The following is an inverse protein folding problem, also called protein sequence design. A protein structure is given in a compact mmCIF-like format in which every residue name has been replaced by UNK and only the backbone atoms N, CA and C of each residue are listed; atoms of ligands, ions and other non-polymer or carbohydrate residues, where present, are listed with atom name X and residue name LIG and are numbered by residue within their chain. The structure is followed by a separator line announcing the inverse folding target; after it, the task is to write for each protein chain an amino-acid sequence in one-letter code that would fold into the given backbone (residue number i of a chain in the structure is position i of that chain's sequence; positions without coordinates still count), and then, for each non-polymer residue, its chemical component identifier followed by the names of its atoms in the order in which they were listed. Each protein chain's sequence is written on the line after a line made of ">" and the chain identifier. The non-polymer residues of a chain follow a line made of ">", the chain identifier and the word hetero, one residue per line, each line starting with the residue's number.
data_IF_078848320816
#
_entry.id   IF_078848320816
#
_cell.length_a   1.000
_cell.length_b   1.000
_cell.length_c   1.000
_cell.angle_alpha   90.00
_cell.angle_beta   90.00
_cell.angle_gamma   90.00
#
_symmetry.space_group_name_H-M   'P 1'
#
loop_
_entity.id
_entity.type
_entity.pdbx_description
1 polymer ?
#
# COMPACT_ATOMS: atom_id res chain seq x y z
N UNK A 1 10.20 -15.41 4.65
CA UNK A 1 10.62 -14.08 4.10
C UNK A 1 9.10 -13.64 3.62
N UNK A 2 8.54 -14.71 3.20
CA UNK A 2 7.38 -13.89 2.22
C UNK A 2 6.35 -13.27 2.76
N UNK A 3 6.38 -12.58 4.57
CA UNK A 3 5.94 -12.10 5.45
C UNK A 3 6.67 -10.44 5.06
N UNK A 4 7.51 -10.31 5.16
CA UNK A 4 8.24 -9.31 4.82
C UNK A 4 8.07 -8.51 3.66
N UNK A 5 7.37 -9.21 2.28
CA UNK A 5 7.30 -8.47 1.03
C UNK A 5 5.62 -7.45 1.77
N UNK A 6 5.30 -7.77 2.46
CA UNK A 6 4.19 -7.11 2.75
C UNK A 6 4.20 -6.33 3.80
N UNK A 7 4.84 -6.59 5.32
CA UNK A 7 5.29 -5.62 6.48
C UNK A 7 6.30 -4.78 5.92
N UNK A 8 7.55 -5.32 5.24
CA UNK A 8 8.17 -3.86 4.49
C UNK A 8 7.42 -3.02 3.87
N UNK A 9 6.38 -2.61 3.56
CA UNK A 9 5.84 -1.29 2.79
C UNK A 9 5.54 -0.47 4.43
N UNK A 10 5.83 -1.34 5.53
CA UNK A 10 5.62 -0.11 6.72
C UNK A 10 6.90 1.07 6.97
N UNK A 11 7.72 0.83 6.03
CA UNK A 11 8.55 1.98 6.02
C UNK A 11 8.18 3.56 5.75
N UNK A 12 6.93 3.63 4.84
CA UNK A 12 6.01 4.64 4.96
C UNK A 12 6.00 5.46 6.31
N UNK A 13 5.81 4.80 7.36
CA UNK A 13 5.70 4.79 8.93
C UNK A 13 6.97 6.04 9.21
N UNK A 14 7.68 5.95 8.23
CA UNK A 14 9.29 6.32 8.54
C UNK A 14 8.98 7.84 7.69
N UNK A 15 8.51 7.80 6.65
CA UNK A 15 8.39 8.87 5.36
C UNK A 15 9.13 8.16 4.36
N UNK A 16 8.98 7.00 4.08
CA UNK A 16 9.77 6.61 3.03
C UNK A 16 8.53 6.18 2.25
N UNK A 17 8.30 6.37 0.44
CA UNK A 17 7.25 5.60 -0.08
C UNK A 17 7.49 3.93 0.04
N UNK A 18 5.73 3.75 0.05
CA UNK A 18 5.50 2.44 0.60
C UNK A 18 6.01 1.61 -0.64
N UNK A 19 6.24 1.73 -1.68
CA UNK A 19 6.77 1.01 -2.43
C UNK A 19 8.33 0.07 -2.65
N UNK A 20 8.55 1.39 -1.36
CA UNK A 20 10.12 0.70 -1.76
C UNK A 20 10.48 -0.47 -0.70
N UNK A 21 9.80 -0.75 0.01
CA UNK A 21 10.18 -2.01 1.09
C UNK A 21 9.57 -3.16 0.15
N UNK A 22 8.38 -3.00 -1.02
CA UNK A 22 8.21 -4.45 -1.68
C UNK A 22 9.15 -4.54 -2.48
N UNK A 23 9.53 -3.56 -3.32
CA UNK A 23 10.10 -3.41 -4.12
C UNK A 23 12.23 -4.49 -4.35
N UNK A 24 12.41 -3.85 -2.55
CA UNK A 24 13.53 -4.61 -2.34
C UNK A 24 13.41 -5.91 -2.07
N UNK A 25 12.31 -6.61 -1.30
CA UNK A 25 12.01 -7.85 -1.05
C UNK A 25 11.90 -8.72 -2.79
N UNK A 26 10.73 -7.85 -3.75
CA UNK A 26 11.06 -8.64 -4.87
C UNK A 26 12.51 -8.37 -5.38
N UNK A 27 13.38 -7.71 -4.88
CA UNK A 27 14.85 -8.05 -5.92
C UNK A 27 15.81 -8.86 -4.98
N UNK A 28 14.94 -8.69 -4.03
CA UNK A 28 16.39 -10.08 -2.78
C UNK A 28 15.83 -11.26 -3.11
N UNK A 29 14.60 -11.48 -2.89
CA UNK A 29 13.92 -13.11 -2.90
C UNK A 29 13.47 -13.48 -4.60
N UNK A 30 14.56 -12.96 -5.66
CA UNK A 30 14.32 -14.06 -6.81
C UNK A 30 14.56 -15.48 -6.53
N UNK A 31 14.70 -16.11 -5.97
CA UNK A 31 15.29 -17.59 -6.33
C UNK A 31 14.25 -17.99 -5.14
N UNK A 32 13.06 -17.47 -4.43
CA UNK A 32 11.93 -17.96 -3.96
C UNK A 32 10.33 -17.71 -4.44
N UNK A 33 10.00 -18.78 -5.28
CA UNK A 33 8.68 -18.77 -6.26
C UNK A 33 7.87 -17.89 -5.38
N UNK A 34 7.42 -17.88 -4.38
CA UNK A 34 6.48 -17.94 -3.94
C UNK A 34 6.47 -16.56 -2.92
N UNK A 35 7.52 -16.61 -2.19
CA UNK A 35 7.84 -14.75 -2.17
C UNK A 35 7.99 -13.79 -2.79
N UNK A 36 8.27 -14.28 -4.09
CA UNK A 36 8.37 -13.36 -5.24
C UNK A 36 7.29 -12.69 -5.79
N UNK A 37 6.23 -14.04 -5.46
CA UNK A 37 4.72 -13.61 -6.14
C UNK A 37 4.12 -12.89 -4.75
N UNK A 38 4.48 -12.98 -3.61
CA UNK A 38 3.71 -12.23 -2.79
C UNK A 38 4.73 -10.74 -2.69
N UNK A 39 5.86 -10.71 -3.16
CA UNK A 39 6.42 -9.23 -3.15
C UNK A 39 5.99 -8.23 -4.84
N UNK A 40 5.67 -9.24 -5.78
CA UNK A 40 5.10 -8.64 -6.87
C UNK A 40 3.53 -7.90 -6.70
N UNK A 41 2.85 -8.76 -5.57
CA UNK A 41 1.38 -8.60 -5.24
C UNK A 41 0.94 -7.18 -4.28
N UNK A 42 2.67 -7.36 -3.33
CA UNK A 42 2.20 -5.84 -1.76
C UNK A 42 3.03 -5.12 -2.92
N UNK A 43 3.53 -5.33 -4.09
CA UNK A 43 4.30 -3.80 -4.60
C UNK A 43 2.95 -3.17 -5.67
N UNK A 44 2.71 -3.99 -6.62
CA UNK A 44 1.13 -3.92 -7.16
C UNK A 44 0.01 -3.08 -6.08
N UNK A 45 0.18 -3.52 -4.93
CA UNK A 45 -0.96 -2.81 -3.99
C UNK A 45 -0.53 -1.57 -3.52
N UNK A 46 0.91 -1.52 -3.02
CA UNK A 46 1.63 0.04 -2.79
C UNK A 46 1.46 1.00 -4.09
N UNK A 47 1.81 0.63 -5.14
CA UNK A 47 1.48 1.13 -6.52
C UNK A 47 0.09 1.57 -6.33
N UNK A 48 -0.66 0.59 -6.00
CA UNK A 48 -2.33 1.30 -6.77
C UNK A 48 -2.49 2.19 -5.30
N UNK A 49 -2.15 2.21 -4.36
CA UNK A 49 -2.65 3.25 -2.97
C UNK A 49 -2.30 4.29 -3.58
N UNK A 50 -0.55 4.02 -3.83
CA UNK A 50 -0.10 5.58 -4.27
C UNK A 50 -0.63 6.34 -5.53
N UNK A 51 -1.33 5.77 -6.11
CA UNK A 51 -2.03 6.14 -7.23
C UNK A 51 -3.42 6.87 -6.76
N UNK A 52 -3.70 5.91 -6.23
CA UNK A 52 -4.97 6.54 -5.58
C UNK A 52 -4.78 7.69 -4.28
N UNK A 53 -4.03 7.95 -3.43
CA UNK A 53 -3.51 9.22 -2.98
C UNK A 53 -3.28 10.03 -3.88
N UNK A 54 -2.71 10.22 -5.03
CA UNK A 54 -2.18 11.35 -5.93
C UNK A 54 -3.53 11.66 -6.17
N UNK A 55 -4.51 10.76 -7.08
CA UNK A 55 -5.96 11.11 -7.61
C UNK A 55 -6.56 12.01 -6.33
N UNK A 56 -6.92 11.08 -5.28
CA UNK A 56 -7.44 11.84 -4.06
C UNK A 56 -6.91 13.03 -3.89
N UNK A 57 -5.35 13.15 -3.76
CA UNK A 57 -4.86 15.01 -3.55
C UNK A 57 -5.59 15.84 -4.60
N UNK A 58 -5.26 15.29 -6.16
CA UNK A 58 -5.76 16.06 -6.98
C UNK A 58 -6.96 16.93 -6.74
N UNK A 59 -7.94 16.05 -6.33
CA UNK A 59 -9.37 16.47 -6.35
C UNK A 59 -9.77 17.26 -5.22
N UNK A 60 -8.91 16.66 -3.97
CA UNK A 60 -8.88 17.21 -2.62
C UNK A 60 -8.52 18.73 -2.58
N UNK A 61 -7.52 19.08 -3.11
CA UNK A 61 -6.35 20.12 -2.91
C UNK A 61 -7.28 21.39 -3.12
N UNK A 62 -7.97 21.71 -4.50
CA UNK A 62 -8.79 22.50 -5.23
C UNK A 62 -9.58 23.19 -4.23
N UNK A 63 -10.71 21.99 -3.66
CA UNK A 63 -12.24 22.00 -2.64
C UNK A 63 -11.09 22.60 -1.06
N UNK A 64 -10.03 22.05 -0.55
CA UNK A 64 -9.44 22.71 0.58
C UNK A 64 -9.11 24.15 0.37
N UNK A 65 -8.81 24.42 -0.89
CA UNK A 65 -8.24 25.89 -1.27
C UNK A 65 -9.70 26.31 -1.12
N UNK A 66 -10.29 26.72 -2.14
CA UNK A 66 -11.56 27.16 -1.98
C UNK A 66 -12.49 27.33 -0.63
N UNK A 67 -12.00 26.49 0.39
CA UNK A 67 -13.02 26.27 1.55
C UNK A 67 -12.16 27.31 2.75
N UNK A 68 -11.18 27.73 2.25
CA UNK A 68 -10.20 28.12 3.57
C UNK A 68 -9.95 27.30 4.39
N UNK A 69 -10.04 26.07 4.15
CA UNK A 69 -9.63 24.65 4.95
C UNK A 69 -10.44 23.66 5.57
N UNK A 70 -12.17 23.97 5.28
CA UNK A 70 -13.16 23.70 5.76
C UNK A 70 -12.92 22.23 5.25
N UNK A 71 -13.23 22.45 4.22
CA UNK A 71 -13.32 20.98 3.11
C UNK A 71 -12.50 19.45 3.68
N UNK A 72 -11.00 20.12 4.10
CA UNK A 72 -9.93 19.39 4.99
C UNK A 72 -10.64 18.63 6.04
N UNK A 73 -11.18 19.25 7.30
CA UNK A 73 -11.93 18.59 8.14
C UNK A 73 -13.22 17.36 7.77
N UNK A 74 -14.19 17.67 6.55
CA UNK A 74 -14.86 16.29 5.72
C UNK A 74 -14.01 15.20 5.28
N UNK A 75 -12.92 15.61 4.80
CA UNK A 75 -12.25 14.84 4.13
C UNK A 75 -11.00 13.93 5.24
N UNK A 76 -10.55 14.35 5.97
CA UNK A 76 -9.75 14.11 7.18
C UNK A 76 -10.07 12.28 7.36
N UNK A 77 -11.42 12.47 7.87
CA UNK A 77 -12.37 10.68 7.81
C UNK A 77 -11.94 9.76 7.14
N UNK A 78 -12.12 10.45 6.01
CA UNK A 78 -12.34 9.26 5.08
C UNK A 78 -10.95 8.74 4.57
N UNK A 79 -10.00 10.14 4.79
CA UNK A 79 -8.44 9.99 4.63
C UNK A 79 -7.52 8.40 5.81
N UNK A 80 -8.42 9.25 6.95
CA UNK A 80 -7.86 8.07 7.84
C UNK A 80 -8.70 6.70 7.58
N UNK A 81 -9.52 6.41 7.49
CA UNK A 81 -9.88 5.07 7.30
C UNK A 81 -9.23 4.64 6.10
N UNK A 82 -8.99 5.05 4.58
CA UNK A 82 -8.11 4.81 3.88
C UNK A 82 -6.52 3.87 4.69
N UNK A 83 -6.37 4.95 5.14
CA UNK A 83 -4.52 4.70 5.79
C UNK A 83 -5.04 3.42 6.75
N UNK A 84 -5.88 3.38 7.57
CA UNK A 84 -6.19 2.22 8.65
C UNK A 84 -6.74 0.89 7.60
N UNK A 85 -7.40 1.07 6.53
CA UNK A 85 -7.60 0.08 5.99
C UNK A 85 -6.13 -0.80 4.74
N UNK A 86 -5.47 0.20 4.64
CA UNK A 86 -4.20 -0.21 4.15
C UNK A 86 -3.27 -0.89 4.90
N UNK A 87 -2.95 -0.44 5.99
CA UNK A 87 -2.47 -0.38 7.11
C UNK A 87 -3.07 -2.14 7.81
N UNK A 88 -4.42 -2.33 7.86
CA UNK A 88 -4.75 -3.81 7.69
C UNK A 88 -4.49 -4.70 6.85
N UNK A 89 -4.95 -4.40 5.60
CA UNK A 89 -4.26 -5.20 4.67
C UNK A 89 -2.78 -5.61 4.96
N UNK A 90 -1.96 -4.39 4.65
CA UNK A 90 -0.40 -4.89 4.51
C UNK A 90 -0.59 -5.61 5.72
N UNK A 91 -0.89 -5.98 7.52
CA UNK A 91 -0.87 -7.14 8.30
C UNK A 91 -1.44 -8.42 8.40
N UNK A 92 -2.86 -7.93 7.18
CA UNK A 92 -3.43 -9.31 6.96
C UNK A 92 -2.62 -10.11 6.06
N UNK A 93 -2.09 -9.20 4.74
CA UNK A 93 -1.12 -9.87 3.77
C UNK A 93 0.24 -10.98 4.82
N UNK A 94 0.95 -10.06 5.25
CA UNK A 94 2.13 -10.51 6.21
C UNK A 94 1.52 -12.00 6.91
N UNK A 95 0.77 -11.54 7.59
CA UNK A 95 0.08 -12.97 8.61
C UNK A 95 0.16 -14.48 7.80
N UNK A 96 -0.91 -13.85 6.52
CA UNK A 96 -1.26 -15.18 5.52
C UNK A 96 -0.46 -15.40 5.04
N UNK A 97 0.79 -14.80 4.82
CA UNK A 97 1.66 -15.27 3.76
C UNK A 97 2.67 -15.75 4.63
N UNK A 98 2.96 -15.24 6.17
CA UNK A 98 4.18 -16.55 7.35
C UNK A 98 3.04 -17.91 7.16
N UNK A 99 1.80 -17.77 6.86
CA UNK A 99 1.04 -19.71 7.04
C UNK A 99 0.90 -19.85 5.37
N UNK A 100 2.20 -19.50 4.87
CA UNK A 100 2.04 -20.34 3.20
C UNK A 100 0.88 -19.97 2.68
N UNK A 101 -0.04 -18.91 2.99
CA UNK A 101 -0.99 -18.51 2.23
C UNK A 101 -0.91 -17.45 1.45
N UNK A 102 -1.32 -17.60 0.22
CA UNK A 102 -1.18 -16.22 -0.72
C UNK A 102 -1.80 -15.38 -0.61
N UNK A 103 -1.79 -14.19 -0.64
CA UNK A 103 -2.47 -12.84 -0.22
C UNK A 103 -2.82 -12.38 -1.50
N UNK A 104 -4.15 -11.80 -1.77
CA UNK A 104 -5.02 -10.86 -2.97
C UNK A 104 -5.14 -9.67 -2.21
N UNK A 105 -5.10 -8.69 -2.62
CA UNK A 105 -5.42 -7.67 -2.06
C UNK A 105 -6.63 -6.98 -2.81
N UNK A 106 -7.60 -6.57 -2.40
CA UNK A 106 -8.36 -5.78 -2.87
C UNK A 106 -8.51 -4.64 -3.80
N UNK A 107 -8.93 -4.38 -4.93
CA UNK A 107 -8.98 -3.11 -5.34
C UNK A 107 -7.13 -2.56 -5.79
N UNK A 108 -6.80 -3.92 -5.92
CA UNK A 108 -4.89 -3.62 -6.75
C UNK A 108 -5.14 -3.47 -8.49
N UNK A 109 -4.57 -2.60 -8.83
CA UNK A 109 -4.13 -2.64 -10.62
C UNK A 109 -2.60 -3.40 -10.39
N UNK A 110 -2.78 -4.92 -11.17
CA UNK A 110 -1.94 -5.64 -11.30
C UNK A 110 -0.99 -5.16 -12.84
N UNK A 111 0.38 -4.24 -12.17
CA UNK A 111 1.47 -3.93 -13.36
C UNK A 111 2.53 -4.98 -13.64
N UNK A 112 2.55 -5.99 -12.44
CA UNK A 112 3.56 -6.71 -12.31
C UNK A 112 2.49 -8.01 -12.39
N UNK A 113 2.80 -9.09 -13.89
CA UNK A 113 2.06 -10.14 -13.81
C UNK A 113 2.85 -11.08 -13.15
#
# INVERSE_FOLDING_TARGET
>A
MASLAHLSALVTLLGLPGVLGPLVVLLAARDDPFVHSEAKEALNFNLSVLIYAIAAAALAVPGIVLTLGLAALALLPLALAAAVAWLVLAIVGGVRASQGQGFRYPLTIRFLA
#
